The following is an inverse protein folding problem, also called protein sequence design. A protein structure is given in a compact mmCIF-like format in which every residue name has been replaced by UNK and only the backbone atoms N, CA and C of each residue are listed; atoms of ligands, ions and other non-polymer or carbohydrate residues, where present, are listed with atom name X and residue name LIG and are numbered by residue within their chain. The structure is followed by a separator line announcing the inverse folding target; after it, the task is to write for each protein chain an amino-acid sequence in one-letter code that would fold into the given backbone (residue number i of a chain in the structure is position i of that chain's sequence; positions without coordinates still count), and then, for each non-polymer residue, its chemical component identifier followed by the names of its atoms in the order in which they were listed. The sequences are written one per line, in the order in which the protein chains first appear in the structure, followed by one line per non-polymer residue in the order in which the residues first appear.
data_IF_781774184289
#
_entry.id   IF_781774184289
#
_cell.length_a   1.000
_cell.length_b   1.000
_cell.length_c   1.000
_cell.angle_alpha   90.00
_cell.angle_beta   90.00
_cell.angle_gamma   90.00
#
_symmetry.space_group_name_H-M   'P 1'
#
loop_
_entity.id
_entity.type
_entity.pdbx_description
1 polymer ?
#
# COMPACT_ATOMS: atom_id res chain seq x y z
N UNK A 1 21.45 5.51 14.82
CA UNK A 1 21.58 6.50 15.09
C UNK A 1 21.44 7.66 14.01
N UNK A 2 20.08 7.88 13.39
CA UNK A 2 19.99 8.96 12.09
C UNK A 2 20.46 9.95 13.01
N UNK A 3 21.43 11.27 11.97
CA UNK A 3 21.73 12.01 12.92
C UNK A 3 21.07 13.58 11.98
N UNK A 4 20.00 14.23 12.41
CA UNK A 4 19.47 15.28 11.58
C UNK A 4 20.15 16.14 11.26
N UNK A 5 20.96 16.16 9.97
CA UNK A 5 21.55 17.50 9.51
C UNK A 5 20.38 17.94 8.28
N UNK A 6 19.33 19.47 9.00
CA UNK A 6 18.88 20.30 8.39
C UNK A 6 20.00 21.06 7.13
N UNK A 7 19.55 21.52 6.31
CA UNK A 7 20.24 22.48 5.33
C UNK A 7 18.60 23.23 4.32
N UNK A 8 18.77 24.20 4.87
CA UNK A 8 17.57 24.94 3.81
C UNK A 8 18.40 25.10 2.94
N UNK A 9 18.02 25.19 1.48
CA UNK A 9 18.49 26.49 0.09
C UNK A 9 17.35 26.81 -0.26
N UNK A 10 17.30 27.93 -0.14
CA UNK A 10 16.34 28.49 -1.29
C UNK A 10 16.88 28.37 -2.49
N UNK A 11 16.57 28.12 -3.56
CA UNK A 11 16.81 28.96 -5.33
C UNK A 11 15.69 28.52 -5.72
N UNK A 12 15.27 30.29 -6.27
CA UNK A 12 14.67 30.57 -6.80
C UNK A 12 15.00 30.32 -8.42
N UNK A 13 14.65 29.59 -9.46
CA UNK A 13 14.97 29.92 -10.71
C UNK A 13 13.36 29.78 -11.51
N UNK A 14 13.54 31.02 -11.71
CA UNK A 14 12.55 31.26 -13.43
C UNK A 14 13.47 30.50 -14.47
N UNK A 15 12.60 29.64 -14.78
CA UNK A 15 12.78 29.24 -16.73
C UNK A 15 11.43 29.68 -17.37
N UNK A 16 12.41 30.77 -18.66
CA UNK A 16 10.72 30.95 -19.57
C UNK A 16 11.40 29.63 -20.01
N UNK A 17 9.68 29.24 -20.62
CA UNK A 17 9.74 27.98 -21.52
C UNK A 17 8.82 28.76 -22.67
N UNK A 18 9.11 28.61 -23.75
CA UNK A 18 8.38 28.95 -24.58
C UNK A 18 7.72 27.63 -25.21
N UNK A 19 6.24 28.21 -25.16
CA UNK A 19 5.42 26.99 -25.42
C UNK A 19 4.91 27.05 -26.85
N UNK A 20 5.21 25.60 -27.60
CA UNK A 20 4.86 25.35 -28.62
C UNK A 20 3.52 25.06 -28.61
N UNK A 21 2.50 25.75 -29.19
CA UNK A 21 0.97 24.90 -28.80
C UNK A 21 0.71 23.83 -29.73
N UNK A 22 0.78 22.52 -29.57
CA UNK A 22 -0.29 21.48 -29.98
C UNK A 22 -1.48 21.34 -29.64
N UNK A 23 -2.42 22.16 -30.58
CA UNK A 23 -3.57 21.53 -30.06
C UNK A 23 -4.20 20.14 -30.08
N UNK A 24 -4.08 19.62 -28.77
CA UNK A 24 -5.06 18.46 -28.78
C UNK A 24 -5.96 18.90 -27.80
N UNK A 25 -7.17 19.01 -28.28
CA UNK A 25 -8.44 19.22 -27.63
C UNK A 25 -8.42 17.98 -26.91
N UNK A 26 -8.26 18.03 -25.25
CA UNK A 26 -8.06 17.58 -24.41
C UNK A 26 -9.51 17.86 -23.87
N UNK A 27 -10.61 16.67 -23.50
CA UNK A 27 -12.56 17.48 -22.95
C UNK A 27 -11.77 17.99 -21.84
N UNK A 28 -11.85 19.24 -21.88
CA UNK A 28 -12.08 20.18 -20.53
C UNK A 28 -13.20 19.33 -19.87
N UNK A 29 -13.41 18.65 -18.61
CA UNK A 29 -14.27 18.51 -17.90
C UNK A 29 -14.54 19.75 -16.80
N UNK A 30 -15.17 20.36 -17.41
CA UNK A 30 -15.74 21.15 -16.27
C UNK A 30 -16.24 20.91 -15.45
N UNK A 31 -15.95 20.70 -14.06
CA UNK A 31 -16.59 20.47 -12.59
C UNK A 31 -17.46 21.82 -12.70
N UNK A 32 -18.86 21.48 -13.25
CA UNK A 32 -19.70 22.07 -12.92
C UNK A 32 -20.41 21.30 -11.54
N UNK A 33 -20.36 22.34 -10.10
CA UNK A 33 -20.34 21.48 -9.31
C UNK A 33 -22.24 21.40 -8.85
N UNK A 34 -22.94 21.15 -9.99
CA UNK A 34 -24.32 21.11 -9.33
C UNK A 34 -25.11 20.25 -10.19
N UNK A 35 -24.42 20.06 -11.25
CA UNK A 35 -25.48 18.51 -12.06
C UNK A 35 -24.88 17.67 -11.52
N UNK A 36 -25.90 15.95 -11.57
CA UNK A 36 -25.78 14.85 -11.12
C UNK A 36 -24.67 14.33 -12.49
N UNK A 37 -23.85 13.89 -11.76
CA UNK A 37 -22.95 13.04 -12.37
C UNK A 37 -23.74 11.70 -13.47
N UNK A 38 -23.87 11.84 -14.46
CA UNK A 38 -24.68 10.40 -15.28
C UNK A 38 -24.08 9.41 -15.41
N UNK A 39 -23.63 8.64 -15.15
CA UNK A 39 -23.11 7.49 -15.56
C UNK A 39 -23.95 6.59 -16.31
N UNK A 40 -23.48 7.03 -17.85
CA UNK A 40 -24.65 6.19 -18.63
C UNK A 40 -24.34 4.69 -18.66
N UNK A 41 -22.85 4.59 -18.15
CA UNK A 41 -22.62 2.47 -18.40
C UNK A 41 -24.40 2.21 -17.64
N UNK A 42 -24.52 2.41 -16.60
CA UNK A 42 -25.62 2.04 -15.52
C UNK A 42 -26.91 2.83 -15.93
N UNK A 43 -27.34 3.40 -16.56
CA UNK A 43 -28.64 4.08 -16.75
C UNK A 43 -29.67 4.47 -15.94
N UNK A 44 -28.64 4.79 -14.77
CA UNK A 44 -29.47 5.81 -13.58
C UNK A 44 -28.46 6.82 -13.49
N UNK A 45 -29.24 7.90 -13.01
CA UNK A 45 -28.53 9.19 -12.29
C UNK A 45 -28.32 8.60 -10.83
N UNK A 46 -27.18 9.46 -10.22
CA UNK A 46 -26.90 9.02 -9.08
C UNK A 46 -26.40 10.56 -8.74
N UNK A 47 -27.12 10.47 -7.23
CA UNK A 47 -26.77 11.58 -6.47
C UNK A 47 -24.92 11.38 -6.03
N UNK A 48 -24.12 12.14 -6.28
CA UNK A 48 -22.79 12.05 -5.36
C UNK A 48 -22.73 12.69 -4.62
N UNK A 49 -22.54 12.49 -3.03
CA UNK A 49 -22.34 12.73 -2.20
C UNK A 49 -20.55 12.86 -0.94
N UNK A 50 -20.14 13.85 -0.94
CA UNK A 50 -18.92 13.97 -0.68
C UNK A 50 -18.95 13.88 1.48
N UNK A 51 -18.47 12.48 1.03
CA UNK A 51 -18.34 11.98 2.84
C UNK A 51 -17.41 12.14 3.26
N UNK A 52 -16.38 12.67 2.97
CA UNK A 52 -14.55 13.14 3.08
C UNK A 52 -14.17 14.07 2.60
N UNK A 53 -13.09 15.07 2.91
CA UNK A 53 -12.47 16.16 2.10
C UNK A 53 -11.09 16.36 3.32
N UNK A 54 -10.42 17.50 2.71
CA UNK A 54 -9.46 17.37 3.21
C UNK A 54 -9.54 18.43 4.77
N UNK A 55 -10.40 18.74 5.31
CA UNK A 55 -10.84 18.71 6.59
C UNK A 55 -11.05 17.46 7.50
N UNK A 56 -11.25 16.80 6.81
CA UNK A 56 -11.17 15.34 7.03
C UNK A 56 -10.11 14.46 7.44
N UNK A 57 -8.72 15.31 7.15
CA UNK A 57 -7.72 14.90 7.18
C UNK A 57 -7.24 14.35 5.86
N UNK A 58 -7.62 14.56 4.53
CA UNK A 58 -7.25 13.79 3.42
C UNK A 58 -6.63 14.51 2.75
N UNK A 59 -5.08 13.78 2.81
CA UNK A 59 -4.36 14.63 1.92
C UNK A 59 -3.28 13.37 0.80
N UNK A 60 -2.98 13.62 -0.64
CA UNK A 60 -3.17 12.55 -1.70
C UNK A 60 -3.88 11.23 -1.66
N UNK A 61 -5.01 11.04 -0.95
CA UNK A 61 -5.78 9.97 -0.86
C UNK A 61 -5.25 8.83 -2.06
N UNK A 62 -4.91 7.25 -1.62
CA UNK A 62 -4.46 6.92 -2.46
C UNK A 62 -5.45 5.66 -2.48
N UNK A 63 -5.91 4.99 -1.21
CA UNK A 63 -6.95 3.76 -1.05
C UNK A 63 -7.81 4.27 -0.18
N UNK A 64 -8.86 3.15 -0.35
CA UNK A 64 -9.58 2.98 1.16
C UNK A 64 -10.60 1.89 1.52
N UNK A 65 -10.71 1.62 2.96
CA UNK A 65 -11.15 0.04 2.79
C UNK A 65 -11.82 0.65 4.21
N UNK A 66 -13.10 -0.43 4.24
CA UNK A 66 -14.15 -0.63 5.50
C UNK A 66 -13.23 -1.36 6.22
N UNK A 67 -13.09 -1.25 7.56
CA UNK A 67 -13.01 -2.17 8.43
C UNK A 67 -13.57 -3.30 8.86
N UNK A 68 -13.39 -4.17 8.96
CA UNK A 68 -14.01 -5.62 8.70
C UNK A 68 -15.05 -5.70 10.19
N UNK A 69 -14.20 -5.51 11.18
CA UNK A 69 -15.68 -5.90 12.41
C UNK A 69 -15.80 -4.24 12.55
N UNK A 70 -15.68 -3.72 12.11
CA UNK A 70 -16.30 -2.22 13.01
C UNK A 70 -17.12 -1.83 11.64
N UNK A 71 -18.44 -1.68 12.24
CA UNK A 71 -19.64 -1.44 11.03
C UNK A 71 -19.44 0.20 11.09
N UNK A 72 -19.32 0.82 9.33
CA UNK A 72 -19.50 1.66 8.88
C UNK A 72 -18.19 2.72 9.58
N UNK A 73 -16.89 2.02 9.75
CA UNK A 73 -15.88 2.68 9.54
C UNK A 73 -15.05 2.43 8.70
N UNK A 74 -14.52 3.31 7.58
CA UNK A 74 -13.48 3.75 6.94
C UNK A 74 -12.09 4.06 6.98
N UNK A 75 -11.39 2.96 6.64
CA UNK A 75 -9.72 3.57 6.55
C UNK A 75 -9.25 4.07 5.39
N UNK A 76 -8.35 5.15 4.90
CA UNK A 76 -8.16 5.84 4.13
C UNK A 76 -7.13 6.12 4.57
N UNK A 77 -5.52 5.28 3.20
CA UNK A 77 -4.36 5.91 3.09
C UNK A 77 -4.36 7.39 2.57
N UNK A 78 -3.16 7.95 3.51
CA UNK A 78 -3.22 9.57 2.66
C UNK A 78 -1.38 9.42 2.61
N UNK A 79 -1.52 8.69 1.24
CA UNK A 79 -0.29 9.41 1.01
C UNK A 79 0.90 10.37 1.07
N UNK A 80 0.32 11.73 0.87
CA UNK A 80 1.45 12.95 1.08
C UNK A 80 1.49 12.92 2.67
N UNK A 81 1.19 12.30 3.47
CA UNK A 81 1.31 12.63 4.97
C UNK A 81 1.26 11.59 5.75
N UNK A 82 1.99 10.06 4.95
CA UNK A 82 2.36 8.55 5.54
C UNK A 82 1.77 8.48 7.19
N UNK A 83 0.08 8.84 6.88
CA UNK A 83 -0.92 8.35 7.75
C UNK A 83 -2.13 7.94 6.95
N UNK A 84 -3.19 7.11 8.17
CA UNK A 84 -4.37 6.86 8.22
C UNK A 84 -5.36 7.91 8.83
N UNK A 85 -6.01 8.26 7.14
CA UNK A 85 -7.51 8.59 8.51
C UNK A 85 -8.37 7.76 8.23
N UNK A 86 -8.95 7.72 9.67
CA UNK A 86 -10.22 6.90 9.98
C UNK A 86 -11.53 7.98 10.37
N UNK A 87 -12.50 7.50 9.82
CA UNK A 87 -14.01 7.93 9.55
C UNK A 87 -14.58 6.79 10.15
N UNK A 88 -15.34 7.54 11.60
CA UNK A 88 -16.26 6.53 12.22
C UNK A 88 -17.46 6.80 11.68
N UNK A 89 -18.67 6.00 11.45
CA UNK A 89 -19.94 6.24 11.10
C UNK A 89 -20.42 7.04 9.71
N UNK A 90 -19.18 6.70 8.77
CA UNK A 90 -19.40 7.04 7.98
C UNK A 90 -20.73 6.96 6.66
N UNK A 91 -20.29 8.78 6.16
CA UNK A 91 -22.12 9.18 6.10
C UNK A 91 -23.18 8.71 6.60
N UNK A 92 -23.18 9.06 8.03
CA UNK A 92 -24.13 9.56 9.24
C UNK A 92 -24.13 10.88 9.53
N UNK A 93 -24.93 11.47 10.17
CA UNK A 93 -24.98 12.51 10.69
C UNK A 93 -24.22 13.02 11.68
N UNK A 94 -23.28 11.70 12.89
CA UNK A 94 -22.57 11.43 13.66
C UNK A 94 -21.58 10.95 13.26
N UNK A 95 -21.10 11.34 11.91
CA UNK A 95 -19.55 11.23 11.18
C UNK A 95 -18.79 11.41 11.97
N UNK A 96 -17.42 11.35 12.29
CA UNK A 96 -16.32 11.76 12.87
C UNK A 96 -14.86 11.50 12.08
N UNK A 97 -14.09 12.10 12.14
CA UNK A 97 -12.68 11.54 11.67
C UNK A 97 -12.03 11.82 12.70
N UNK A 98 -10.80 11.09 12.29
CA UNK A 98 -9.38 11.04 13.16
C UNK A 98 -8.49 10.45 12.10
N UNK A 99 -6.72 11.56 12.02
CA UNK A 99 -5.52 11.02 11.62
C UNK A 99 -4.50 10.18 12.42
N UNK A 100 -4.13 9.32 11.99
CA UNK A 100 -3.61 8.44 12.86
C UNK A 100 -1.96 8.48 11.75
N UNK A 101 -0.93 9.15 12.76
CA UNK A 101 0.53 8.69 11.86
C UNK A 101 1.75 8.52 12.54
N UNK A 102 1.96 7.12 12.79
CA UNK A 102 3.26 5.86 13.55
C UNK A 102 4.26 7.10 13.44
N UNK A 103 4.93 7.35 14.41
CA UNK A 103 6.54 7.63 14.58
C UNK A 103 7.31 7.55 13.69
N UNK A 104 7.57 6.00 13.42
CA UNK A 104 8.29 5.52 12.75
C UNK A 104 7.81 5.15 10.67
N UNK A 105 6.60 6.25 10.69
CA UNK A 105 6.30 6.36 9.21
C UNK A 105 6.99 6.65 8.01
N UNK A 106 7.62 6.85 8.52
CA UNK A 106 8.98 7.49 7.42
C UNK A 106 9.97 6.03 6.85
N UNK A 107 9.42 4.98 7.50
CA UNK A 107 10.08 3.79 7.09
C UNK A 107 8.85 2.76 6.82
N UNK A 108 8.06 2.39 7.79
CA UNK A 108 6.95 1.68 7.67
C UNK A 108 6.12 1.72 6.89
N UNK A 109 5.77 2.97 6.60
CA UNK A 109 4.38 4.00 6.46
C UNK A 109 4.64 4.97 5.42
N UNK A 110 5.72 5.06 4.67
CA UNK A 110 6.28 6.10 3.79
C UNK A 110 5.68 6.03 2.48
N UNK A 111 4.84 7.03 2.09
CA UNK A 111 4.42 7.42 0.82
C UNK A 111 3.69 5.78 0.67
N UNK A 112 2.25 5.68 1.65
CA UNK A 112 1.34 4.68 1.82
C UNK A 112 0.26 4.79 0.42
N UNK A 113 0.32 3.42 -0.31
CA UNK A 113 -0.47 3.71 -1.84
C UNK A 113 -1.62 3.18 -1.87
N UNK A 114 -1.90 1.77 -0.91
CA UNK A 114 -3.14 0.66 -0.76
C UNK A 114 -2.37 -0.01 1.16
N UNK A 115 -3.88 -0.14 0.94
CA UNK A 115 -4.09 -1.10 2.52
C UNK A 115 -4.88 -1.80 2.04
N UNK A 116 -4.62 -3.62 3.11
CA UNK A 116 -5.58 -4.45 2.65
C UNK A 116 -5.99 -5.23 4.27
N UNK A 117 -6.79 -5.53 4.80
CA UNK A 117 -7.46 -5.88 5.97
C UNK A 117 -7.13 -7.23 5.72
N UNK A 118 -6.49 -7.95 6.92
CA UNK A 118 -6.87 -9.12 6.69
C UNK A 118 -7.42 -10.06 8.12
N UNK A 119 -6.15 -10.95 8.50
CA UNK A 119 -7.20 -11.63 9.44
C UNK A 119 -7.06 -11.33 10.85
N UNK A 120 -8.16 -11.79 11.88
CA UNK A 120 -8.59 -10.94 13.25
C UNK A 120 -7.24 -11.15 13.83
N UNK A 121 -6.53 -11.05 14.99
CA UNK A 121 -5.78 -11.48 15.79
C UNK A 121 -6.30 -10.76 17.58
N UNK A 122 -6.35 -11.44 18.33
CA UNK A 122 -6.86 -11.21 19.74
C UNK A 122 -6.71 -9.97 19.94
N UNK A 123 -5.18 -9.64 20.27
CA UNK A 123 -4.91 -8.37 20.63
C UNK A 123 -4.80 -7.35 20.23
N UNK A 124 -4.69 -7.58 18.76
CA UNK A 124 -4.48 -6.59 17.86
C UNK A 124 -5.28 -6.06 16.53
N UNK A 125 -6.70 -6.58 17.14
CA UNK A 125 -7.96 -6.80 16.20
C UNK A 125 -7.83 -6.79 14.79
N UNK A 126 -8.25 -6.56 14.15
CA UNK A 126 -8.01 -6.66 12.50
C UNK A 126 -6.50 -6.46 12.04
N UNK A 127 -5.45 -7.52 11.55
CA UNK A 127 -4.47 -6.82 10.82
C UNK A 127 -5.24 -6.40 9.80
N UNK A 128 -4.23 -5.63 9.40
CA UNK A 128 -3.93 -5.21 7.51
C UNK A 128 -2.24 -4.84 7.63
N UNK A 129 -2.32 -4.55 6.42
CA UNK A 129 -1.02 -4.63 5.43
C UNK A 129 -1.35 -3.48 4.69
N UNK A 130 0.11 -2.69 4.56
CA UNK A 130 0.48 -1.67 3.82
C UNK A 130 1.09 -1.74 2.70
N UNK A 131 1.05 -1.30 1.45
CA UNK A 131 2.32 -1.08 0.46
C UNK A 131 2.90 0.56 0.30
N UNK A 132 3.69 0.75 0.51
CA UNK A 132 4.57 1.88 0.22
C UNK A 132 5.35 2.18 -1.46
N UNK A 133 4.47 3.40 -1.61
CA UNK A 133 5.52 3.91 -3.47
C UNK A 133 6.68 4.69 -3.15
N UNK A 134 7.67 3.85 -2.21
CA UNK A 134 9.21 5.00 -1.94
C UNK A 134 9.67 3.89 -1.98
N UNK A 135 11.03 4.37 -2.83
CA UNK A 135 12.27 3.79 -3.06
C UNK A 135 13.26 3.36 -1.35
N UNK A 136 12.43 3.44 -0.40
CA UNK A 136 13.14 3.48 0.76
C UNK A 136 14.17 5.44 1.08
N UNK A 137 13.48 6.13 1.65
CA UNK A 137 14.03 7.13 2.08
C UNK A 137 14.63 7.43 3.71
N UNK A 138 14.34 6.07 4.40
CA UNK A 138 14.91 5.94 5.46
C UNK A 138 16.59 6.18 5.77
N UNK A 139 16.73 6.63 7.03
CA UNK A 139 17.87 7.74 7.78
C UNK A 139 18.80 8.44 5.82
N UNK A 140 18.00 8.94 5.24
CA UNK A 140 18.11 9.69 3.62
C UNK A 140 19.10 8.94 2.62
N UNK A 141 18.20 7.69 3.04
CA UNK A 141 18.52 7.22 1.56
C UNK A 141 17.46 7.36 0.58
N UNK A 142 18.01 7.90 -0.69
CA UNK A 142 16.85 8.06 -2.08
C UNK A 142 16.99 6.99 -2.97
N UNK A 143 17.52 6.28 -3.24
CA UNK A 143 17.42 5.69 -4.36
C UNK A 143 17.04 3.95 -3.43
N UNK A 144 16.24 3.68 -4.82
CA UNK A 144 15.25 2.41 -4.63
C UNK A 144 16.47 1.23 -4.14
N UNK A 145 16.29 0.71 -3.11
CA UNK A 145 16.54 -0.82 -2.64
C UNK A 145 15.86 -1.49 -2.26
N UNK A 146 16.07 -2.84 -1.79
CA UNK A 146 15.55 -3.74 -1.10
C UNK A 146 15.54 -3.63 0.54
N UNK A 147 15.35 -2.77 0.91
CA UNK A 147 15.00 -2.21 2.56
C UNK A 147 13.71 -1.84 2.06
N UNK A 148 12.86 -2.16 1.36
CA UNK A 148 11.05 -1.80 1.39
C UNK A 148 10.51 -2.73 1.06
N UNK A 149 9.36 -2.68 1.57
CA UNK A 149 8.05 -3.83 1.35
C UNK A 149 7.14 -3.78 1.92
N UNK A 150 5.86 -4.56 2.28
CA UNK A 150 4.74 -4.42 2.63
C UNK A 150 5.19 -4.51 4.10
N UNK A 151 4.09 -3.62 5.00
CA UNK A 151 4.59 -3.69 6.26
C UNK A 151 2.68 -4.12 6.81
N UNK A 152 3.27 -4.61 8.12
CA UNK A 152 2.19 -5.44 8.31
C UNK A 152 1.73 -4.87 9.79
N UNK A 153 0.15 -4.11 10.29
CA UNK A 153 -0.41 -3.58 11.34
C UNK A 153 -1.25 -4.08 12.10
N UNK A 154 -1.26 -3.50 13.31
CA UNK A 154 -2.62 -3.90 14.11
C UNK A 154 -4.06 -2.56 13.94
N UNK A 155 -5.40 -2.86 13.98
CA UNK A 155 -6.14 -2.49 13.48
C UNK A 155 -7.30 -1.49 15.19
N UNK A 156 -6.16 -2.19 16.24
CA UNK A 156 -6.68 -2.09 17.25
C UNK A 156 -6.05 -0.45 17.94
N UNK A 157 -7.18 0.28 18.29
CA UNK A 157 -6.78 2.23 17.99
C UNK A 157 -6.56 2.19 19.23
N UNK A 158 -5.69 0.86 20.48
CA UNK A 158 -4.96 1.40 21.04
C UNK A 158 -3.34 0.83 21.12
N UNK A 159 -3.24 0.22 19.85
CA UNK A 159 -2.08 -0.38 19.39
C UNK A 159 -1.53 0.76 18.08
N UNK A 160 -2.57 0.82 16.99
CA UNK A 160 -1.79 1.63 15.89
C UNK A 160 -1.52 3.03 16.10
N UNK A 161 -0.44 3.44 15.94
CA UNK A 161 0.40 4.85 16.26
C UNK A 161 -0.33 5.41 17.50
N UNK A 162 -0.16 4.01 18.25
CA UNK A 162 -0.11 4.64 19.78
C UNK A 162 1.29 4.31 21.00
N UNK A 163 1.36 2.96 20.27
CA UNK A 163 2.11 1.67 21.15
C UNK A 163 3.90 2.34 20.56
N UNK A 164 4.69 2.28 21.36
CA UNK A 164 6.12 2.63 20.71
C UNK A 164 6.58 3.98 20.32
N UNK A 165 6.05 5.05 20.76
CA UNK A 165 6.04 6.10 19.47
C UNK A 165 6.79 7.16 20.56
N UNK A 166 7.60 6.56 20.69
CA UNK A 166 9.23 7.40 21.55
C UNK A 166 10.43 6.28 21.46
N UNK A 167 11.09 6.98 20.77
CA UNK A 167 12.36 6.33 20.44
C UNK A 167 13.38 5.89 21.40
N UNK A 168 12.75 5.65 22.79
CA UNK A 168 13.66 5.85 24.28
C UNK A 168 13.96 4.15 24.47
N UNK A 169 13.17 3.03 24.03
CA UNK A 169 13.10 1.69 24.35
C UNK A 169 13.82 0.60 23.10
N UNK A 170 13.98 1.26 22.25
CA UNK A 170 14.81 0.98 20.78
C UNK A 170 13.62 -0.26 19.90
N UNK A 171 12.30 0.00 20.28
CA UNK A 171 11.59 -0.41 19.46
C UNK A 171 11.05 0.73 18.33
N UNK A 172 10.33 0.39 17.24
CA UNK A 172 10.45 0.86 16.22
C UNK A 172 9.03 1.38 15.96
N UNK A 173 7.98 1.99 16.63
CA UNK A 173 6.62 2.01 16.67
C UNK A 173 5.72 1.23 16.74
N UNK A 174 4.49 1.30 16.07
CA UNK A 174 3.33 0.32 16.39
C UNK A 174 3.09 -1.07 15.38
N UNK A 175 4.27 -1.01 14.25
CA UNK A 175 4.11 -2.15 13.32
C UNK A 175 4.22 -3.37 14.02
N UNK A 176 4.22 -4.44 13.19
CA UNK A 176 3.61 -5.87 14.21
C UNK A 176 4.86 -6.69 13.39
N UNK A 177 4.87 -6.48 12.09
CA UNK A 177 5.96 -6.76 11.27
C UNK A 177 6.07 -6.10 9.89
N UNK A 178 7.14 -6.33 9.32
CA UNK A 178 7.60 -5.79 8.06
C UNK A 178 8.38 -6.67 6.87
N UNK A 179 8.14 -6.91 6.03
CA UNK A 179 8.69 -7.66 5.36
C UNK A 179 9.73 -7.03 4.29
N UNK A 180 10.72 -7.30 3.54
CA UNK A 180 11.64 -5.92 2.32
C UNK A 180 12.01 -6.79 1.10
N UNK A 181 12.71 -6.11 0.19
CA UNK A 181 12.76 -7.09 -1.37
C UNK A 181 11.85 -6.36 -1.87
N UNK A 182 10.79 -5.47 -2.16
CA UNK A 182 9.51 -5.13 -2.81
C UNK A 182 9.70 -3.39 -2.47
N UNK A 183 10.75 -2.74 -3.46
CA UNK A 183 10.46 -1.24 -3.16
C UNK A 183 9.09 -1.08 -4.25
N UNK A 184 8.70 0.44 -3.86
CA UNK A 184 8.14 1.26 -4.67
C UNK A 184 6.46 0.13 -4.88
N UNK A 185 6.49 -0.27 -3.99
CA UNK A 185 5.01 -1.07 -3.71
C UNK A 185 3.34 -0.64 -3.81
N UNK A 186 2.46 -0.97 -4.98
CA UNK A 186 1.60 -0.07 -5.44
C UNK A 186 0.16 -0.16 -5.18
N UNK A 187 0.05 -1.54 -4.35
CA UNK A 187 -1.19 -2.30 -4.63
C UNK A 187 -0.42 -3.35 -3.58
N UNK A 188 -1.42 -3.76 -2.72
CA UNK A 188 -1.96 -4.97 -2.09
C UNK A 188 -3.48 -5.59 -1.77
N UNK A 189 -3.19 -6.94 -1.63
CA UNK A 189 -4.39 -7.66 -1.46
C UNK A 189 -3.99 -8.80 -0.47
N UNK A 190 -4.70 -9.04 0.55
CA UNK A 190 -4.55 -9.95 1.69
C UNK A 190 -5.65 -11.48 1.16
N UNK A 191 -5.04 -12.37 0.80
CA UNK A 191 -4.89 -13.48 1.09
C UNK A 191 -5.82 -14.50 1.94
N UNK A 192 -5.39 -14.92 2.51
CA UNK A 192 -5.72 -15.62 4.08
C UNK A 192 -4.14 -16.01 5.35
N UNK A 193 -4.55 -15.54 6.53
CA UNK A 193 -3.70 -15.51 7.84
C UNK A 193 -3.17 -14.08 7.65
N UNK A 194 -1.71 -14.29 7.88
CA UNK A 194 -1.21 -13.35 7.72
C UNK A 194 -0.08 -13.41 5.80
N UNK A 195 -1.19 -13.78 5.12
CA UNK A 195 -0.77 -13.70 3.94
C UNK A 195 -0.96 -12.23 3.03
N UNK A 196 -0.22 -11.85 1.84
CA UNK A 196 -0.71 -10.66 1.22
C UNK A 196 0.00 -10.90 -0.28
N UNK A 197 -0.90 -10.03 -1.12
CA UNK A 197 -0.46 -10.06 -2.07
C UNK A 197 -0.18 -8.90 -2.58
N UNK A 198 1.21 -8.56 -3.47
CA UNK A 198 1.70 -7.27 -3.50
C UNK A 198 2.16 -7.03 -5.14
N UNK A 199 2.02 -5.92 -5.49
CA UNK A 199 2.35 -5.05 -6.36
C UNK A 199 3.77 -4.49 -6.35
N UNK A 200 4.80 -5.14 -6.23
CA UNK A 200 6.36 -4.35 -6.47
C UNK A 200 6.08 -3.71 -8.15
N UNK A 201 6.19 -2.31 -7.21
CA UNK A 201 6.46 -1.07 -8.64
C UNK A 201 8.07 -1.51 -9.33
N UNK A 202 9.36 -1.75 -8.48
CA UNK A 202 10.50 -1.42 -8.94
C UNK A 202 10.76 -2.66 -9.63
N UNK A 203 10.89 -3.56 -9.68
CA UNK A 203 11.07 -5.02 -10.15
C UNK A 203 10.20 -5.31 -11.16
N UNK A 204 8.53 -4.22 -10.99
CA UNK A 204 7.30 -4.92 -12.31
C UNK A 204 7.00 -6.58 -11.77
N UNK A 205 6.90 -6.77 -10.79
CA UNK A 205 6.94 -8.16 -10.15
C UNK A 205 5.26 -8.60 -9.35
N UNK A 206 4.78 -9.30 -9.39
CA UNK A 206 3.89 -9.64 -8.94
C UNK A 206 4.83 -10.84 -7.42
N UNK A 207 4.45 -10.52 -6.39
CA UNK A 207 4.88 -11.01 -5.15
C UNK A 207 4.06 -11.00 -4.07
N UNK A 208 4.15 -12.96 -3.71
CA UNK A 208 3.56 -12.97 -2.21
C UNK A 208 4.55 -13.22 -1.15
N UNK A 209 3.59 -12.34 -0.27
CA UNK A 209 4.55 -12.64 0.82
C UNK A 209 3.68 -13.05 2.39
N UNK A 210 3.93 -14.20 2.47
CA UNK A 210 3.39 -14.70 4.22
C UNK A 210 4.38 -14.47 5.45
N UNK A 211 3.59 -13.50 5.88
CA UNK A 211 4.48 -12.93 7.10
C UNK A 211 5.14 -14.06 8.22
N UNK A 212 4.19 -15.46 8.12
CA UNK A 212 3.56 -16.34 9.62
C UNK A 212 3.32 -15.78 10.75
N UNK A 213 4.14 -15.39 11.63
CA UNK A 213 3.60 -14.99 13.24
C UNK A 213 4.34 -13.52 12.75
N UNK A 214 3.37 -12.72 13.78
CA UNK A 214 4.30 -11.63 14.04
C UNK A 214 4.83 -11.50 14.98
N UNK A 215 5.80 -10.47 14.96
CA UNK A 215 6.96 -10.23 16.23
C UNK A 215 6.61 -9.14 16.91
N UNK A 216 5.08 -8.85 17.57
CA UNK A 216 4.78 -7.90 18.74
C UNK A 216 5.35 -6.09 17.63
N UNK A 217 4.46 -5.38 18.59
CA UNK A 217 4.60 -3.97 17.95
C UNK A 217 5.90 -3.42 18.19
N UNK A 218 6.35 -3.13 17.25
CA UNK A 218 8.02 -2.25 17.02
C UNK A 218 9.15 -3.15 17.66
N UNK A 219 9.35 -4.12 17.32
CA UNK A 219 10.43 -5.71 16.69
C UNK A 219 11.00 -5.63 15.70
N UNK A 220 11.89 -6.29 14.97
CA UNK A 220 12.72 -6.60 14.02
C UNK A 220 12.73 -7.79 13.39
N UNK A 221 12.52 -8.63 13.92
CA UNK A 221 12.41 -10.78 13.58
C UNK A 221 11.55 -10.93 12.21
N UNK A 222 12.56 -10.80 11.33
CA UNK A 222 11.39 -11.41 10.32
C UNK A 222 12.01 -12.84 9.56
N UNK A 223 12.62 -13.50 10.43
CA UNK A 223 13.06 -14.55 9.72
C UNK A 223 12.27 -15.89 9.58
N UNK A 224 11.14 -15.85 10.23
CA UNK A 224 9.80 -17.12 9.61
C UNK A 224 9.24 -16.69 8.69
N UNK A 225 9.26 -15.54 7.56
CA UNK A 225 8.81 -15.25 6.44
C UNK A 225 9.03 -16.01 5.46
N UNK A 226 7.96 -15.72 4.67
CA UNK A 226 8.17 -16.56 2.98
C UNK A 226 7.52 -16.09 2.04
N UNK A 227 8.93 -15.56 1.13
CA UNK A 227 8.77 -14.34 0.13
C UNK A 227 8.70 -15.34 -1.69
N UNK A 228 7.73 -15.08 -2.05
CA UNK A 228 7.68 -15.73 -3.34
C UNK A 228 7.19 -14.94 -4.53
N UNK A 229 7.98 -14.73 -5.38
CA UNK A 229 7.96 -13.57 -6.58
C UNK A 229 7.56 -14.44 -8.06
N UNK A 230 6.61 -13.89 -8.57
CA UNK A 230 6.14 -14.25 -9.73
C UNK A 230 6.70 -13.72 -11.04
N UNK A 231 7.41 -13.99 -11.42
CA UNK A 231 8.39 -12.98 -12.08
C UNK A 231 8.01 -12.98 -13.87
N UNK A 232 7.03 -13.85 -14.08
CA UNK A 232 6.64 -14.51 -15.65
C UNK A 232 5.15 -13.05 -15.15
N UNK A 233 4.65 -13.04 -14.24
CA UNK A 233 3.63 -11.88 -14.07
C UNK A 233 4.31 -10.77 -14.38
N UNK A 234 4.60 -9.95 -15.51
CA UNK A 234 5.04 -8.78 -15.26
C UNK A 234 4.10 -7.61 -15.27
N UNK A 235 4.50 -6.77 -14.20
CA UNK A 235 3.29 -5.34 -14.17
C UNK A 235 4.11 -4.21 -14.49
N UNK A 236 3.30 -3.31 -14.81
CA UNK A 236 3.95 -1.80 -15.06
C UNK A 236 3.75 -0.90 -13.88
N UNK A 237 4.73 -0.49 -13.30
CA UNK A 237 4.48 1.02 -12.59
C UNK A 237 4.24 2.03 -13.23
N UNK A 238 3.57 2.89 -12.95
CA UNK A 238 3.54 4.22 -13.03
C UNK A 238 3.39 4.88 -12.15
N UNK A 239 4.41 5.67 -12.04
CA UNK A 239 4.38 6.77 -10.17
C UNK A 239 3.07 7.35 -10.06
N UNK A 240 3.24 7.04 -9.22
CA UNK A 240 1.63 8.09 -8.11
C UNK A 240 0.22 7.98 -9.32
N UNK A 241 -0.10 6.66 -9.35
CA UNK A 241 -0.83 5.59 -10.01
C UNK A 241 -1.30 4.37 -9.51
N UNK A 242 -1.96 4.00 -8.37
CA UNK A 242 -2.31 2.84 -8.19
C UNK A 242 -2.25 1.96 -8.89
N UNK A 243 -1.73 0.09 -8.53
CA UNK A 243 -1.97 -0.77 -8.89
C UNK A 243 -2.62 -1.74 -8.28
N UNK A 244 -3.96 -1.26 -7.82
CA UNK A 244 -4.91 -2.04 -6.92
C UNK A 244 -4.54 -3.29 -7.35
N UNK A 245 -5.31 -4.10 -6.18
CA UNK A 245 -5.63 -5.75 -5.99
C UNK A 245 -6.67 -6.08 -5.94
N UNK A 246 -7.51 -7.28 -5.71
CA UNK A 246 -8.66 -7.48 -5.29
C UNK A 246 -8.94 -9.38 -5.32
N UNK A 247 -8.29 -9.85 -4.38
CA UNK A 247 -8.32 -11.30 -4.14
C UNK A 247 -9.97 -11.67 -4.22
N UNK A 248 -10.59 -11.91 -4.68
CA UNK A 248 -11.77 -12.95 -4.66
C UNK A 248 -11.50 -14.88 -4.33
N UNK A 249 -11.62 -14.33 -2.89
CA UNK A 249 -11.34 -15.74 -1.66
C UNK A 249 -12.32 -17.09 -2.37
N UNK A 250 -13.13 -16.40 -2.53
CA UNK A 250 -14.33 -17.58 -3.05
C UNK A 250 -14.14 -18.44 -4.55
N UNK A 251 -12.97 -17.76 -5.56
CA UNK A 251 -12.93 -18.44 -6.66
C UNK A 251 -11.36 -18.94 -6.12
N UNK A 252 -10.49 -18.25 -5.30
CA UNK A 252 -9.02 -18.64 -5.66
C UNK A 252 -8.26 -17.31 -6.76
N UNK A 253 -8.94 -16.29 -7.28
CA UNK A 253 -8.51 -15.93 -8.37
C UNK A 253 -8.37 -14.29 -7.65
N UNK A 254 -6.88 -13.96 -8.13
CA UNK A 254 -6.69 -12.64 -8.12
C UNK A 254 -6.56 -11.87 -9.02
N UNK A 255 -7.19 -10.72 -8.70
CA UNK A 255 -7.04 -9.47 -10.40
C UNK A 255 -6.19 -8.29 -9.78
N UNK A 256 -5.93 -7.76 -10.63
CA UNK A 256 -4.82 -6.53 -10.61
C UNK A 256 -4.87 -5.71 -11.91
N UNK A 257 -5.10 -4.31 -10.75
CA UNK A 257 -5.45 -2.83 -12.78
C UNK A 257 -3.50 -2.91 -12.41
N UNK A 258 -2.99 -3.86 -13.64
CA UNK A 258 -1.66 -3.52 -14.24
C UNK A 258 -1.62 -1.66 -14.79
N UNK A 259 -2.11 -0.74 -14.07
CA UNK A 259 -2.12 0.73 -14.58
C UNK A 259 -1.44 1.56 -15.60
N UNK A 260 0.14 0.93 -15.50
CA UNK A 260 1.26 0.79 -16.61
C UNK A 260 0.89 1.03 -18.31
N UNK A 261 0.53 -0.41 -17.71
CA UNK A 261 0.23 -1.20 -18.88
C UNK A 261 -1.44 -1.46 -19.90
N UNK A 262 -2.37 -0.45 -18.78
CA UNK A 262 -3.74 -0.51 -19.43
C UNK A 262 -4.22 -1.33 -19.17
N UNK A 263 -4.62 -2.79 -18.22
CA UNK A 263 -5.24 -4.30 -18.12
C UNK A 263 -5.61 -3.96 -17.04
N UNK A 264 -6.08 -5.50 -17.14
CA UNK A 264 -6.32 -5.86 -15.85
C UNK A 264 -6.27 -7.63 -16.40
N UNK A 265 -5.10 -8.02 -15.34
CA UNK A 265 -4.48 -9.85 -14.39
C UNK A 265 -5.55 -10.22 -14.00
N UNK A 266 -5.74 -11.44 -14.04
CA UNK A 266 -5.71 -12.51 -13.15
C UNK A 266 -4.75 -13.40 -12.75
N UNK A 267 -5.17 -13.72 -11.40
CA UNK A 267 -3.89 -15.00 -11.48
C UNK A 267 -4.77 -16.27 -10.41
N UNK A 268 -4.49 -17.70 -10.69
CA UNK A 268 -5.12 -18.24 -9.79
C UNK A 268 -3.60 -18.70 -8.55
N UNK A 269 -4.38 -18.35 -7.78
CA UNK A 269 -3.95 -18.37 -6.14
C UNK A 269 -3.54 -19.55 -5.94
N UNK A 270 -4.84 -20.66 -6.11
CA UNK A 270 -4.96 -22.07 -6.26
C UNK A 270 -4.31 -23.08 -6.91
N UNK A 271 -3.54 -22.59 -7.76
CA UNK A 271 -2.77 -23.52 -8.87
C UNK A 271 -1.36 -23.85 -7.85
N UNK A 272 -1.75 -25.04 -8.10
CA UNK A 272 -0.36 -26.30 -7.21
C UNK A 272 -0.11 -27.43 -8.21
N UNK A 273 0.42 -26.37 -9.82
CA UNK A 273 0.98 -26.72 -11.10
C UNK A 273 2.23 -26.30 -11.20
N UNK A 274 2.43 -25.09 -10.38
CA UNK A 274 3.65 -23.90 -10.16
C UNK A 274 4.66 -24.94 -10.24
N UNK A 275 5.76 -24.26 -10.07
CA UNK A 275 7.45 -24.58 -10.03
C UNK A 275 8.05 -23.77 -9.44
N UNK A 276 8.42 -24.32 -8.32
CA UNK A 276 8.99 -23.07 -7.25
C UNK A 276 10.67 -23.54 -7.11
N UNK A 277 11.46 -22.47 -7.44
CA UNK A 277 12.93 -22.07 -7.31
C UNK A 277 13.64 -21.31 -6.05
N UNK A 278 14.26 -21.61 -5.50
CA UNK A 278 14.41 -21.01 -4.46
C UNK A 278 15.76 -19.69 -4.98
N UNK A 279 15.37 -18.37 -4.72
CA UNK A 279 16.52 -17.70 -4.96
C UNK A 279 17.69 -17.07 -4.02
N UNK A 280 18.63 -17.69 -4.62
CA UNK A 280 19.88 -17.52 -3.78
C UNK A 280 20.42 -16.34 -3.44
N UNK A 281 20.28 -16.78 -1.78
CA UNK A 281 21.18 -15.66 -1.29
C UNK A 281 22.35 -14.82 -1.75
N UNK A 282 21.76 -13.70 -1.81
CA UNK A 282 22.61 -12.29 -2.45
C UNK A 282 23.20 -11.69 -1.59
N UNK A 283 24.04 -10.56 -1.70
CA UNK A 283 24.48 -9.39 -1.43
C UNK A 283 23.76 -7.86 -0.85
N UNK A 284 22.89 -8.23 -1.65
CA UNK A 284 21.61 -7.46 -2.02
C UNK A 284 20.10 -8.00 -1.30
N UNK A 285 20.31 -8.88 -0.57
CA UNK A 285 19.44 -9.63 0.04
C UNK A 285 19.68 -8.90 1.81
N UNK A 286 18.50 -8.08 2.14
CA UNK A 286 18.50 -7.15 3.26
C UNK A 286 18.18 -8.08 4.56
N UNK A 287 17.60 -9.39 4.31
CA UNK A 287 17.12 -10.13 5.18
C UNK A 287 17.25 -11.56 5.29
N UNK A 288 16.80 -12.21 6.16
CA UNK A 288 17.16 -13.41 6.82
C UNK A 288 15.65 -13.92 6.60
N UNK A 289 15.41 -15.25 5.52
CA UNK A 289 13.95 -15.33 5.10
C UNK A 289 14.08 -16.79 5.70
N UNK A 290 13.00 -17.42 5.82
CA UNK A 290 12.37 -18.96 6.02
C UNK A 290 12.29 -19.49 4.55
N UNK A 291 11.96 -18.83 3.83
CA UNK A 291 11.96 -19.00 2.01
C UNK A 291 12.13 -17.80 1.10
N UNK A 292 13.12 -17.55 0.62
CA UNK A 292 12.93 -16.78 -1.11
C UNK A 292 12.72 -17.71 -2.29
N UNK A 293 11.96 -16.99 -2.79
CA UNK A 293 11.58 -18.24 -4.17
C UNK A 293 11.03 -17.50 -5.36
N UNK A 294 11.85 -17.78 -6.58
CA UNK A 294 10.66 -17.91 -7.73
C UNK A 294 9.75 -18.69 -8.19
N UNK A 295 8.33 -17.95 -8.23
CA UNK A 295 7.45 -19.35 -8.69
C UNK A 295 7.52 -18.72 -10.44
N UNK A 296 7.18 -20.37 -10.91
CA UNK A 296 6.70 -19.82 -12.29
C UNK A 296 5.73 -20.71 -12.79
N UNK A 297 5.29 -20.84 -13.81
CA UNK A 297 4.19 -22.10 -14.35
C UNK A 297 2.58 -21.63 -13.94
N UNK A 298 2.67 -20.61 -12.84
CA UNK A 298 1.21 -20.27 -12.80
C UNK A 298 0.23 -19.49 -13.78
N UNK A 299 -0.74 -20.59 -13.22
CA UNK A 299 -1.98 -20.17 -14.57
C UNK A 299 -2.95 -18.46 -14.13
N UNK A 300 -2.73 -18.39 -15.57
CA UNK A 300 -3.00 -15.89 -15.51
C UNK A 300 -3.02 -15.67 -16.88
N UNK A 301 -3.70 -14.91 -16.71
CA UNK A 301 -4.28 -14.14 -18.00
C UNK A 301 -4.27 -12.69 -18.30
N UNK A 302 -5.10 -12.10 -19.20
CA UNK A 302 -5.27 -10.69 -19.71
C UNK A 302 -6.99 -10.93 -19.59
#
# INVERSE_FOLDING_TARGET
MCGIVGMRMLRKQVVVLTLLLLLFSIPSYATDTDDPVVVEAFGVGFDEVIIADSTDFLDDPRDLEFHPGRTDELWIANRATDSITIIENTGLENQSSQNRADSHRNHFLEEVSAIAFGAYHPEFDWQWGSAQETGNTYCGQYAANNFMGPTLWPSSLNHFAVENQNNGNGLLGSHIDMNHESPFGVGIAHDYDNVYWYNDGHYGELVRYDFKEDHDTGQDDHSDAVVRRYSEIALTHFYGVPGHMVMDKSNGILYIADAGASRVLWVNTDDTTTTSTDIMDDASRLEDLAEYSEITDVEWGV
#
